data_IF_023181669173
#
_entry.id   IF_023181669173
#
_cell.length_a   1.000
_cell.length_b   1.000
_cell.length_c   1.000
_cell.angle_alpha   90.00
_cell.angle_beta   90.00
_cell.angle_gamma   90.00
#
_symmetry.space_group_name_H-M   'P 1'
#
loop_
_entity.id
_entity.type
_entity.pdbx_description
1 polymer ?
#
# COMPACT_ATOMS: atom_id res chain seq x y z
N UNK A 1 -7.06 -31.09 -1.18
CA UNK A 1 -7.76 -31.14 -0.30
C UNK A 1 -8.85 -30.51 -0.56
N UNK A 2 -10.09 -31.46 -0.73
CA UNK A 2 -11.58 -30.45 -1.55
C UNK A 2 -12.46 -30.35 -0.09
N UNK A 3 -12.67 -29.13 -0.49
CA UNK A 3 -13.19 -28.23 0.81
C UNK A 3 -14.83 -29.39 1.06
N UNK A 4 -14.77 -29.81 2.31
CA UNK A 4 -16.15 -30.44 2.54
C UNK A 4 -17.05 -29.59 2.37
N UNK A 5 -18.18 -29.43 1.71
CA UNK A 5 -19.00 -28.53 1.45
C UNK A 5 -20.48 -28.88 2.36
N UNK A 6 -20.65 -29.75 3.50
CA UNK A 6 -21.55 -30.13 4.09
C UNK A 6 -21.23 -29.69 5.68
N UNK A 7 -19.63 -29.09 5.71
CA UNK A 7 -19.65 -28.42 7.02
C UNK A 7 -19.62 -26.86 6.90
N UNK A 8 -20.05 -26.27 5.16
CA UNK A 8 -20.36 -24.96 5.50
C UNK A 8 -21.74 -24.41 5.66
N UNK A 9 -21.65 -23.63 6.71
CA UNK A 9 -22.67 -22.85 7.30
C UNK A 9 -23.35 -22.08 5.94
N UNK A 10 -24.19 -22.39 5.70
CA UNK A 10 -25.38 -21.78 4.36
C UNK A 10 -25.62 -20.42 4.97
N UNK A 11 -26.55 -20.38 6.13
CA UNK A 11 -27.11 -19.29 6.70
C UNK A 11 -26.26 -18.36 7.05
N UNK A 12 -24.80 -18.23 7.56
CA UNK A 12 -24.02 -17.32 8.06
C UNK A 12 -23.93 -16.51 6.56
N UNK A 13 -23.65 -17.40 6.09
CA UNK A 13 -23.29 -16.71 4.48
C UNK A 13 -24.35 -16.03 4.02
N UNK A 14 -25.78 -16.37 3.55
CA UNK A 14 -27.06 -15.80 3.57
C UNK A 14 -27.10 -14.31 4.09
N UNK A 15 -26.82 -14.28 5.46
CA UNK A 15 -27.00 -13.21 6.23
C UNK A 15 -26.20 -12.59 5.90
N UNK A 16 -24.86 -13.14 5.91
CA UNK A 16 -24.01 -11.99 5.02
C UNK A 16 -23.79 -11.21 3.97
N UNK A 17 -24.43 -12.32 3.02
CA UNK A 17 -25.12 -11.57 1.35
C UNK A 17 -25.98 -10.29 1.65
N UNK A 18 -27.31 -10.69 3.04
CA UNK A 18 -28.06 -9.52 2.96
C UNK A 18 -28.00 -8.53 3.17
N UNK A 19 -26.38 -8.16 4.49
CA UNK A 19 -26.35 -7.53 4.91
C UNK A 19 -25.51 -6.62 3.87
N UNK A 20 -24.82 -7.15 2.25
CA UNK A 20 -24.15 -6.74 1.48
C UNK A 20 -25.29 -6.27 0.62
N UNK A 21 -26.67 -6.30 0.56
CA UNK A 21 -27.35 -6.12 -0.67
C UNK A 21 -27.61 -7.02 -1.61
N UNK A 22 -26.94 -8.26 -1.61
CA UNK A 22 -27.03 -9.53 -2.55
C UNK A 22 -27.90 -10.20 -1.93
N UNK A 23 -28.57 -10.74 -3.07
CA UNK A 23 -29.91 -11.90 -2.66
C UNK A 23 -29.08 -13.13 -2.31
N UNK A 24 -30.19 -13.67 -0.84
CA UNK A 24 -29.21 -14.60 -0.13
C UNK A 24 -29.87 -15.86 -0.90
N UNK A 25 -30.95 -16.29 -1.62
CA UNK A 25 -31.19 -17.46 -2.67
C UNK A 25 -29.96 -17.30 -3.58
N UNK A 26 -29.76 -16.61 -3.87
CA UNK A 26 -28.38 -16.90 -4.77
C UNK A 26 -27.47 -17.63 -4.67
N UNK A 27 -26.98 -17.54 -3.19
CA UNK A 27 -26.03 -18.44 -2.39
C UNK A 27 -26.63 -19.74 -1.74
N UNK A 28 -26.30 -20.53 -2.92
CA UNK A 28 -26.01 -22.00 -3.05
C UNK A 28 -24.58 -22.40 -2.40
N UNK A 29 -24.14 -23.74 -2.27
CA UNK A 29 -23.63 -24.70 -1.71
C UNK A 29 -22.15 -24.84 -3.34
N UNK A 30 -23.27 -24.57 -4.75
CA UNK A 30 -22.08 -24.42 -5.88
C UNK A 30 -21.87 -22.91 -5.89
N UNK A 31 -22.37 -22.16 -6.33
CA UNK A 31 -22.54 -20.77 -6.11
C UNK A 31 -20.80 -20.21 -5.27
N UNK A 32 -20.96 -20.87 -3.63
CA UNK A 32 -19.50 -20.44 -3.07
C UNK A 32 -18.97 -21.80 -3.68
N UNK A 33 -18.77 -22.98 -4.20
CA UNK A 33 -17.71 -23.75 -4.96
C UNK A 33 -16.97 -22.71 -5.65
N UNK A 34 -17.69 -22.28 -6.69
CA UNK A 34 -17.53 -21.54 -8.43
C UNK A 34 -16.75 -20.35 -8.01
N UNK A 35 -16.82 -19.74 -6.56
CA UNK A 35 -16.88 -18.30 -6.06
C UNK A 35 -15.40 -18.48 -5.43
N UNK A 36 -15.22 -19.76 -4.88
CA UNK A 36 -13.64 -19.85 -4.17
C UNK A 36 -12.63 -20.04 -4.86
N UNK A 37 -12.02 -18.92 -4.34
CA UNK A 37 -10.34 -19.35 -5.58
C UNK A 37 -9.11 -19.33 -4.64
N UNK A 38 -8.86 -20.48 -4.51
CA UNK A 38 -8.15 -21.00 -3.33
C UNK A 38 -6.62 -19.97 -3.08
N UNK A 39 -6.24 -19.51 -4.36
CA UNK A 39 -5.19 -18.25 -4.42
C UNK A 39 -5.22 -17.13 -3.59
N UNK A 40 -6.34 -16.31 -3.97
CA UNK A 40 -6.82 -15.56 -3.26
C UNK A 40 -7.30 -15.83 -1.82
N UNK A 41 -7.90 -16.49 -1.68
CA UNK A 41 -7.64 -16.56 -0.05
C UNK A 41 -6.10 -16.92 0.93
N UNK A 42 -5.41 -17.83 0.05
CA UNK A 42 -4.21 -17.71 0.18
C UNK A 42 -3.30 -16.11 0.52
N UNK A 43 -3.67 -15.39 -0.60
CA UNK A 43 -2.62 -14.37 -0.37
C UNK A 43 -3.42 -13.05 0.59
N UNK A 44 -4.66 -13.37 0.76
CA UNK A 44 -5.84 -12.57 1.60
C UNK A 44 -5.02 -13.02 3.50
N UNK A 45 -4.60 -14.00 3.27
CA UNK A 45 -4.54 -14.54 4.72
C UNK A 45 -2.64 -14.35 4.90
N UNK A 46 -2.28 -14.55 3.98
CA UNK A 46 -0.86 -13.71 4.10
C UNK A 46 -0.74 -12.55 4.55
N UNK A 47 -1.48 -11.48 3.51
CA UNK A 47 -1.24 -9.95 3.78
C UNK A 47 -1.73 -9.84 5.26
N UNK A 48 -2.69 -10.84 5.89
CA UNK A 48 -2.92 -10.50 7.25
C UNK A 48 -2.01 -10.85 8.09
N UNK A 49 -1.18 -12.01 7.75
CA UNK A 49 -0.18 -12.15 8.79
C UNK A 49 1.36 -11.46 8.92
N UNK A 50 1.36 -10.46 7.52
CA UNK A 50 2.27 -9.47 7.18
C UNK A 50 2.15 -8.79 8.42
N UNK A 51 0.79 -8.28 8.08
CA UNK A 51 0.03 -6.83 9.28
C UNK A 51 0.29 -7.31 10.70
N UNK A 52 0.28 -8.15 11.17
CA UNK A 52 0.57 -8.49 12.59
C UNK A 52 1.79 -8.29 13.11
N UNK A 53 2.94 -8.49 12.15
CA UNK A 53 4.13 -7.90 13.13
C UNK A 53 4.23 -6.42 13.01
N UNK A 54 3.84 -5.58 11.86
CA UNK A 54 3.56 -4.39 11.65
C UNK A 54 3.08 -4.07 12.84
N UNK A 55 1.80 -4.32 13.04
CA UNK A 55 1.40 -3.82 14.41
C UNK A 55 2.00 -4.30 15.86
N UNK A 56 2.75 -5.07 15.87
CA UNK A 56 3.35 -5.54 17.10
C UNK A 56 4.57 -4.57 17.41
N UNK A 57 5.28 -4.66 16.10
CA UNK A 57 6.55 -3.92 15.86
C UNK A 57 6.39 -2.02 16.64
N UNK A 58 5.44 -2.07 15.94
CA UNK A 58 4.98 -0.60 16.11
C UNK A 58 4.33 -0.11 17.58
N UNK A 59 4.01 -0.77 18.02
CA UNK A 59 3.46 -1.30 19.63
C UNK A 59 4.63 -1.24 20.49
N UNK A 60 5.90 -2.28 20.26
CA UNK A 60 6.78 -1.97 20.80
C UNK A 60 7.28 -0.14 20.65
N UNK A 61 7.35 -0.17 19.37
CA UNK A 61 8.56 1.18 19.55
C UNK A 61 7.50 1.94 20.43
N UNK A 62 6.32 2.24 20.21
CA UNK A 62 5.71 2.74 21.06
C UNK A 62 5.83 3.14 22.61
N UNK A 63 5.73 1.72 23.65
CA UNK A 63 6.11 1.67 24.88
C UNK A 63 7.75 1.62 24.83
N UNK A 64 8.87 1.76 24.07
CA UNK A 64 10.44 1.88 24.07
C UNK A 64 10.40 3.30 24.18
N UNK A 65 9.33 3.66 23.42
CA UNK A 65 9.87 5.68 23.32
C UNK A 65 9.19 6.20 24.75
N UNK A 66 8.95 5.23 24.98
CA UNK A 66 8.17 6.59 26.83
C UNK A 66 9.81 6.08 27.80
N UNK A 67 10.79 5.06 27.80
CA UNK A 67 11.90 5.48 28.20
C UNK A 67 12.61 6.54 27.66
N UNK A 68 12.28 7.23 26.82
CA UNK A 68 13.20 8.63 26.07
C UNK A 68 12.04 9.46 26.17
N UNK A 69 11.23 9.57 26.50
CA UNK A 69 10.24 10.95 27.06
C UNK A 69 11.03 12.20 27.72
N UNK A 70 11.61 11.89 28.39
CA UNK A 70 12.12 12.98 29.18
C UNK A 70 12.94 13.96 27.84
N UNK A 71 14.00 12.99 27.11
CA UNK A 71 15.08 13.48 26.52
C UNK A 71 14.38 13.91 24.92
N UNK A 72 13.87 12.72 24.53
CA UNK A 72 13.22 13.12 23.40
C UNK A 72 11.76 12.98 23.09
N UNK A 73 10.52 13.92 23.79
CA UNK A 73 9.07 13.57 23.88
C UNK A 73 8.31 13.69 22.41
N UNK A 74 8.77 14.59 21.45
CA UNK A 74 8.70 14.20 20.02
C UNK A 74 8.66 12.83 18.89
N UNK A 75 9.85 12.60 19.69
CA UNK A 75 9.55 10.72 18.99
C UNK A 75 8.52 9.71 19.89
N UNK A 76 8.60 10.45 20.98
CA UNK A 76 7.50 9.63 21.67
C UNK A 76 6.31 9.72 21.27
N UNK A 77 5.59 10.96 20.86
CA UNK A 77 4.39 11.79 20.05
C UNK A 77 4.20 11.05 18.86
N UNK A 78 5.16 10.99 17.90
CA UNK A 78 5.32 10.05 16.65
C UNK A 78 5.43 8.89 16.91
N UNK A 79 5.37 7.96 17.79
CA UNK A 79 5.47 6.83 17.82
C UNK A 79 4.00 6.19 18.56
N UNK A 80 3.57 7.14 18.93
CA UNK A 80 1.95 6.84 19.77
C UNK A 80 1.12 7.10 18.34
N UNK A 81 1.25 8.47 17.47
CA UNK A 81 0.96 8.71 16.34
C UNK A 81 0.73 7.68 15.39
N UNK A 82 1.91 7.00 15.06
CA UNK A 82 2.39 6.04 14.27
C UNK A 82 1.44 4.57 14.93
N UNK A 83 1.41 4.08 16.14
CA UNK A 83 0.71 3.35 16.35
C UNK A 83 -0.84 3.54 15.78
N UNK A 84 -1.64 4.02 16.64
CA UNK A 84 -3.09 4.80 16.09
C UNK A 84 -3.21 4.83 14.83
N UNK A 85 -2.27 5.26 14.17
CA UNK A 85 -2.32 4.92 12.51
C UNK A 85 -2.58 3.64 12.12
N UNK A 86 -2.05 2.56 12.35
CA UNK A 86 -1.85 1.47 11.89
C UNK A 86 -2.89 0.94 12.52
N UNK A 87 -3.74 0.58 13.71
CA UNK A 87 -4.92 0.56 14.15
C UNK A 87 -6.35 1.25 13.46
N UNK A 88 -5.82 2.37 12.76
CA UNK A 88 -6.83 2.85 11.99
C UNK A 88 -7.13 2.18 10.54
N UNK A 89 -5.88 2.10 10.12
CA UNK A 89 -5.37 1.58 8.73
C UNK A 89 -5.80 -0.10 8.96
N UNK A 90 -5.58 -0.22 9.87
CA UNK A 90 -6.25 -1.76 10.32
C UNK A 90 -7.59 -1.83 10.50
N UNK A 91 -8.21 -1.00 11.02
CA UNK A 91 -9.88 -1.21 10.74
C UNK A 91 -10.22 -0.44 9.47
N UNK A 92 -9.74 0.42 8.63
CA UNK A 92 -9.77 0.81 7.06
C UNK A 92 -9.57 -0.59 6.29
N UNK A 93 -8.51 -1.57 6.60
CA UNK A 93 -8.84 -2.74 5.67
C UNK A 93 -9.62 -3.78 6.12
N UNK A 94 -10.16 -3.99 7.66
CA UNK A 94 -11.10 -4.47 7.56
C UNK A 94 -12.59 -4.34 6.95
N UNK A 95 -12.56 -3.05 6.63
CA UNK A 95 -13.72 -2.28 5.96
C UNK A 95 -13.70 -2.47 4.38
N UNK A 96 -12.44 -2.64 3.79
CA UNK A 96 -12.12 -2.88 2.44
C UNK A 96 -12.71 -3.87 2.22
N UNK A 97 -12.53 -5.04 2.99
CA UNK A 97 -13.48 -6.41 2.67
C UNK A 97 -14.83 -6.58 3.18
N UNK A 98 -15.20 -5.73 3.81
CA UNK A 98 -16.90 -6.10 4.55
C UNK A 98 -17.11 -5.48 3.66
N UNK A 99 -16.95 -4.21 2.63
CA UNK A 99 -17.54 -2.99 1.93
C UNK A 99 -17.47 -3.85 0.29
N UNK A 100 -16.63 -5.28 0.31
CA UNK A 100 -17.29 -5.35 -1.20
C UNK A 100 -15.78 -4.99 -2.01
N UNK A 101 -14.89 -4.38 -1.18
CA UNK A 101 -14.02 -3.56 -2.02
C UNK A 101 -14.26 -2.61 -2.69
N UNK A 102 -14.61 -1.55 -2.01
CA UNK A 102 -15.35 -0.16 -3.02
C UNK A 102 -14.21 0.42 -2.95
N UNK A 103 -14.12 1.13 -4.12
CA UNK A 103 -13.22 1.92 -4.41
C UNK A 103 -12.36 3.35 -3.55
N UNK A 104 -13.12 4.05 -3.20
CA UNK A 104 -12.93 5.11 -2.16
C UNK A 104 -12.44 4.67 -1.01
N UNK A 105 -12.57 3.34 -0.38
CA UNK A 105 -12.19 2.64 1.03
C UNK A 105 -10.75 2.06 0.50
N UNK A 106 -10.91 1.56 -0.71
CA UNK A 106 -9.19 1.07 -0.94
C UNK A 106 -8.11 2.42 -0.86
N UNK A 107 -8.74 3.69 -1.47
CA UNK A 107 -8.07 4.19 -1.98
C UNK A 107 -7.49 4.98 -0.56
N UNK A 108 -7.83 5.52 0.34
CA UNK A 108 -8.09 5.90 1.79
C UNK A 108 -7.26 4.64 2.40
N UNK A 109 -7.54 3.26 2.17
CA UNK A 109 -6.45 2.74 3.25
C UNK A 109 -4.86 2.99 2.91
N UNK A 110 -5.01 2.74 1.04
CA UNK A 110 -3.64 2.72 0.86
C UNK A 110 -2.70 4.16 0.89
N UNK A 111 -3.71 5.50 1.12
CA UNK A 111 -3.14 6.42 1.13
C UNK A 111 -2.32 6.81 2.91
N UNK A 112 -3.25 6.13 3.37
CA UNK A 112 -2.80 5.94 5.26
C UNK A 112 -1.74 4.86 5.47
N UNK A 113 -1.70 3.75 4.70
CA UNK A 113 -0.28 3.24 4.99
C UNK A 113 0.79 3.78 4.27
N UNK A 114 1.07 4.92 2.87
CA UNK A 114 1.67 5.08 2.64
C UNK A 114 2.22 6.45 3.73
N UNK A 115 0.89 6.79 4.83
CA UNK A 115 1.19 8.59 5.35
C UNK A 115 1.96 7.27 6.54
N UNK A 116 2.02 6.24 6.89
CA UNK A 116 2.40 5.62 7.94
C UNK A 116 3.74 4.99 7.72
N UNK A 117 4.17 4.59 6.57
CA UNK A 117 5.25 4.21 6.37
C UNK A 117 6.34 5.59 6.28
N UNK A 118 5.80 6.89 5.78
CA UNK A 118 6.68 8.32 5.91
C UNK A 118 6.61 8.75 7.39
N UNK A 119 6.05 8.46 8.40
CA UNK A 119 6.15 8.15 9.58
C UNK A 119 6.73 7.81 10.21
N UNK A 120 7.43 6.09 10.38
CA UNK A 120 7.84 5.43 10.95
C UNK A 120 9.04 5.43 10.29
N UNK A 121 9.05 6.51 9.25
CA UNK A 121 10.81 6.59 8.13
C UNK A 121 11.43 7.67 8.92
N UNK A 122 10.28 8.61 9.33
CA UNK A 122 10.66 10.01 9.85
C UNK A 122 10.77 9.71 11.71
N UNK A 123 10.25 9.21 12.02
CA UNK A 123 10.27 8.09 13.20
C UNK A 123 11.93 7.69 13.61
N UNK A 124 12.07 6.82 12.66
CA UNK A 124 13.50 6.25 12.94
C UNK A 124 14.51 6.90 12.37
N UNK A 125 14.38 7.95 11.41
CA UNK A 125 15.23 9.60 11.75
C UNK A 125 15.70 10.23 12.87
N UNK A 126 14.60 10.78 13.30
CA UNK A 126 14.31 11.18 14.41
C UNK A 126 14.92 10.32 15.87
N UNK A 127 15.02 9.41 16.02
CA UNK A 127 15.15 8.76 16.95
C UNK A 127 16.62 8.79 16.92
N UNK A 128 17.28 8.50 15.92
CA UNK A 128 18.61 8.38 15.98
C UNK A 128 19.44 9.48 16.71
N UNK A 129 20.70 9.25 17.63
CA UNK A 129 22.02 10.20 17.75
C UNK A 129 22.81 10.30 16.61
N UNK A 130 22.99 9.19 15.78
CA UNK A 130 23.71 9.85 14.56
C UNK A 130 22.82 9.44 13.43
N UNK A 131 22.49 10.59 12.55
CA UNK A 131 21.48 10.85 11.41
C UNK A 131 22.51 9.56 9.99
N UNK A 132 21.31 9.04 9.35
CA UNK A 132 21.59 7.87 8.83
C UNK A 132 22.12 8.43 7.87
N UNK A 133 22.00 10.03 6.93
CA UNK A 133 22.47 10.32 5.99
C UNK A 133 22.78 11.75 6.23
N UNK A 134 23.59 12.17 5.39
CA UNK A 134 24.48 13.24 5.46
C UNK A 134 23.48 14.11 5.09
N UNK A 135 23.20 15.62 5.78
CA UNK A 135 22.31 16.67 4.99
C UNK A 135 23.32 16.85 3.75
N UNK A 136 22.61 16.92 2.82
CA UNK A 136 22.55 17.50 1.18
C UNK A 136 22.90 19.02 1.06
N UNK A 137 24.45 19.18 0.74
CA UNK A 137 24.56 20.91 1.33
C UNK A 137 24.64 21.36 0.12
N UNK A 138 24.56 22.76 -0.51
CA UNK A 138 24.67 23.73 -1.85
C UNK A 138 23.81 23.56 -2.95
N UNK A 139 24.00 24.03 -3.88
CA UNK A 139 22.72 24.01 -4.98
C UNK A 139 22.05 23.20 -5.21
N UNK A 140 22.72 21.88 -5.60
CA UNK A 140 22.75 20.59 -5.80
C UNK A 140 21.68 19.55 -4.49
N UNK A 141 22.10 20.20 -3.43
CA UNK A 141 20.67 19.47 -2.24
C UNK A 141 19.54 20.17 -2.76
N UNK A 142 19.34 21.59 -3.08
CA UNK A 142 17.81 21.87 -3.56
C UNK A 142 17.12 20.99 -4.51
N UNK A 143 17.90 20.84 -5.48
CA UNK A 143 17.42 20.20 -7.20
C UNK A 143 17.11 18.67 -6.39
N UNK A 144 18.11 18.09 -5.70
CA UNK A 144 18.19 16.73 -5.44
C UNK A 144 16.76 16.76 -4.57
N UNK A 145 16.23 17.65 -3.16
CA UNK A 145 15.13 17.22 -2.91
C UNK A 145 13.71 17.77 -3.52
N UNK A 146 13.69 18.68 -4.65
CA UNK A 146 12.87 19.32 -5.14
C UNK A 146 12.53 17.71 -6.36
N UNK A 147 13.71 16.96 -6.86
CA UNK A 147 13.52 15.82 -7.39
C UNK A 147 12.87 14.73 -6.51
N UNK A 148 13.29 14.50 -5.06
CA UNK A 148 12.98 13.56 -4.41
C UNK A 148 11.49 13.78 -3.69
N UNK A 149 11.02 15.14 -3.53
CA UNK A 149 9.52 15.53 -4.02
C UNK A 149 8.62 15.41 -4.62
N UNK A 150 9.11 15.93 -6.18
CA UNK A 150 8.26 15.18 -7.02
C UNK A 150 8.24 14.01 -7.33
N UNK A 151 9.17 12.90 -7.38
CA UNK A 151 8.70 11.64 -7.48
C UNK A 151 7.83 11.09 -6.54
N UNK A 152 7.90 11.27 -4.76
CA UNK A 152 7.43 11.01 -4.13
C UNK A 152 5.62 11.26 -4.78
N UNK A 153 5.46 12.55 -4.82
CA UNK A 153 3.97 12.92 -5.33
C UNK A 153 3.94 12.35 -6.43
N UNK A 154 4.66 12.23 -7.49
CA UNK A 154 4.21 11.38 -8.92
C UNK A 154 3.56 9.67 -7.95
N UNK A 155 4.38 9.67 -7.08
CA UNK A 155 4.36 7.73 -6.71
C UNK A 155 3.10 7.95 -5.82
N UNK A 156 2.47 9.31 -5.33
CA UNK A 156 1.33 8.60 -4.41
C UNK A 156 0.08 9.03 -5.54
N UNK A 157 0.22 9.71 -6.27
CA UNK A 157 -0.54 10.02 -7.55
C UNK A 157 -0.99 8.68 -8.79
N UNK A 158 0.22 8.06 -8.82
CA UNK A 158 0.10 7.09 -9.69
C UNK A 158 -0.67 5.72 -8.59
N UNK A 159 0.02 6.16 -7.40
CA UNK A 159 -0.72 4.89 -6.16
C UNK A 159 -2.60 5.18 -6.00
N UNK A 160 -3.12 6.33 -6.53
CA UNK A 160 -4.73 6.95 -6.63
C UNK A 160 -5.18 6.36 -8.17
N UNK A 161 -4.18 6.70 -8.81
CA UNK A 161 -4.30 5.96 -10.17
C UNK A 161 -4.92 4.68 -10.51
N UNK A 162 -3.97 3.84 -9.55
CA UNK A 162 -3.76 2.46 -9.92
C UNK A 162 -5.24 2.07 -9.40
N UNK A 163 -5.36 2.68 -8.21
CA UNK A 163 -6.76 1.86 -7.38
C UNK A 163 -8.15 2.16 -8.58
N UNK A 164 -8.21 3.17 -9.35
CA UNK A 164 -9.29 3.96 -10.32
C UNK A 164 -9.05 2.53 -11.73
N UNK A 165 -7.76 2.25 -12.18
CA UNK A 165 -7.71 1.30 -13.07
C UNK A 165 -8.36 0.05 -12.42
N UNK A 166 -8.34 -0.22 -11.18
CA UNK A 166 -8.52 -1.37 -10.35
C UNK A 166 -10.18 -1.33 -10.55
N UNK A 167 -10.54 -0.45 -10.02
CA UNK A 167 -11.96 0.09 -9.87
C UNK A 167 -12.65 -0.08 -11.68
N UNK A 168 -12.31 0.35 -12.51
CA UNK A 168 -12.74 0.17 -13.57
C UNK A 168 -12.67 -1.01 -14.48
N UNK A 169 -11.40 -1.91 -14.17
CA UNK A 169 -11.34 -3.58 -14.21
C UNK A 169 -12.19 -4.27 -13.60
N UNK A 170 -12.74 -4.12 -12.65
CA UNK A 170 -13.72 -4.70 -11.08
C UNK A 170 -15.09 -4.15 -12.09
N UNK A 171 -15.11 -2.94 -12.90
CA UNK A 171 -16.75 -2.59 -12.90
C UNK A 171 -17.05 -3.53 -14.04
N UNK A 172 -15.84 -3.55 -15.26
CA UNK A 172 -16.05 -4.12 -16.44
C UNK A 172 -16.24 -5.82 -16.24
N UNK A 173 -15.35 -6.48 -15.35
CA UNK A 173 -15.56 -7.76 -15.23
C UNK A 173 -17.01 -8.03 -14.46
N UNK A 174 -18.18 -7.25 -13.69
CA UNK A 174 -18.67 -7.58 -13.14
C UNK A 174 -20.19 -7.15 -14.48
N UNK A 175 -19.98 -6.11 -15.28
CA UNK A 175 -20.60 -6.11 -16.24
C UNK A 175 -20.65 -6.84 -17.41
N UNK A 176 -19.48 -7.37 -18.12
CA UNK A 176 -19.34 -8.12 -19.25
C UNK A 176 -18.85 -9.79 -18.59
N UNK A 177 -18.93 -9.95 -17.51
CA UNK A 177 -18.22 -11.28 -17.17
C UNK A 177 -16.65 -11.62 -17.20
N UNK A 178 -16.61 -11.93 -15.38
CA UNK A 178 -14.91 -12.13 -15.87
C UNK A 178 -14.15 -13.71 -16.86
N UNK A 179 -15.14 -14.20 -17.88
CA UNK A 179 -14.57 -15.36 -18.61
C UNK A 179 -14.16 -14.88 -19.92
N UNK A 180 -14.75 -13.49 -20.12
CA UNK A 180 -14.74 -12.63 -21.53
C UNK A 180 -13.62 -11.85 -21.42
N UNK A 181 -12.77 -11.85 -20.56
CA UNK A 181 -11.75 -11.03 -20.25
C UNK A 181 -10.90 -10.51 -21.10
N UNK A 182 -10.56 -11.47 -21.98
CA UNK A 182 -10.03 -11.22 -23.35
C UNK A 182 -10.47 -10.22 -24.10
N UNK A 183 -11.85 -10.01 -24.24
CA UNK A 183 -12.60 -9.19 -25.31
C UNK A 183 -12.52 -7.94 -24.71
N UNK A 184 -12.93 -7.65 -23.47
CA UNK A 184 -12.76 -6.50 -23.08
C UNK A 184 -11.54 -6.16 -22.29
N UNK A 185 -10.59 -6.73 -22.44
CA UNK A 185 -9.04 -5.96 -21.74
C UNK A 185 -8.54 -5.42 -22.98
N UNK A 186 -9.18 -5.17 -24.12
CA UNK A 186 -8.75 -4.12 -24.99
C UNK A 186 -9.27 -2.94 -24.90
N UNK A 187 -10.61 -2.93 -24.62
CA UNK A 187 -11.34 -2.06 -24.08
C UNK A 187 -10.48 -1.04 -22.81
N UNK A 188 -10.14 -1.69 -21.96
CA UNK A 188 -9.28 -1.33 -20.48
C UNK A 188 -8.48 -0.66 -20.85
N UNK A 189 -7.38 -1.48 -21.76
CA UNK A 189 -6.18 -0.46 -22.24
C UNK A 189 -6.61 0.54 -22.97
N UNK A 190 -6.88 0.93 -23.96
CA UNK A 190 -7.50 2.02 -24.44
C UNK A 190 -7.99 2.74 -23.75
N UNK A 191 -8.72 3.04 -22.51
CA UNK A 191 -8.84 3.93 -21.85
C UNK A 191 -8.25 4.77 -21.09
N UNK A 192 -8.34 6.01 -21.07
CA UNK A 192 -7.54 7.35 -20.65
C UNK A 192 -7.41 7.18 -19.16
N UNK A 193 -8.10 6.35 -18.49
CA UNK A 193 -7.35 6.29 -16.57
C UNK A 193 -5.79 5.08 -17.28
N UNK A 194 -6.35 4.25 -17.84
CA UNK A 194 -5.38 3.09 -18.25
C UNK A 194 -4.04 3.53 -18.90
N UNK A 195 -4.16 4.41 -19.92
CA UNK A 195 -3.00 5.06 -20.35
C UNK A 195 -2.42 6.40 -19.64
N UNK A 196 -3.07 7.20 -18.93
CA UNK A 196 -2.84 7.99 -18.04
C UNK A 196 -1.24 7.12 -16.88
N UNK A 197 -2.45 6.35 -16.05
CA UNK A 197 -1.43 5.17 -15.30
C UNK A 197 -0.12 4.83 -15.73
N UNK A 198 -0.15 4.27 -17.21
CA UNK A 198 0.59 3.44 -17.69
C UNK A 198 1.74 4.80 -17.64
N UNK A 199 1.49 5.59 -18.53
CA UNK A 199 2.71 6.74 -18.75
C UNK A 199 3.21 7.57 -17.57
N UNK A 200 2.54 7.71 -16.88
CA UNK A 200 2.92 8.28 -15.51
C UNK A 200 4.17 7.11 -14.60
N UNK A 201 4.14 5.74 -14.82
CA UNK A 201 4.73 4.80 -14.36
C UNK A 201 6.03 5.35 -14.83
N UNK A 202 6.46 5.66 -16.03
CA UNK A 202 7.57 5.78 -16.62
C UNK A 202 8.32 7.37 -16.27
N UNK A 203 7.74 8.04 -15.77
CA UNK A 203 7.89 9.62 -14.74
C UNK A 203 8.59 9.41 -13.88
N UNK A 204 8.36 8.11 -13.33
CA UNK A 204 8.50 7.68 -11.54
C UNK A 204 10.04 7.23 -12.08
N UNK A 205 10.18 6.37 -13.14
CA UNK A 205 11.24 5.36 -12.93
C UNK A 205 12.17 6.62 -13.54
N UNK A 206 11.95 7.22 -14.16
CA UNK A 206 13.11 8.12 -14.71
C UNK A 206 13.26 9.36 -13.64
N UNK A 207 12.49 9.73 -13.20
CA UNK A 207 12.32 11.09 -11.67
C UNK A 207 13.09 10.07 -11.07
N UNK A 208 12.71 8.57 -10.53
CA UNK A 208 13.77 8.21 -9.38
C UNK A 208 15.19 7.98 -9.86
N UNK A 209 15.52 7.49 -11.26
CA UNK A 209 16.83 7.19 -11.84
C UNK A 209 17.70 8.87 -11.64
N UNK A 210 16.79 10.08 -12.09
CA UNK A 210 17.65 10.96 -11.77
C UNK A 210 17.77 12.23 -10.38
N UNK A 211 16.82 11.47 -9.53
CA UNK A 211 17.31 11.81 -8.13
C UNK A 211 18.27 10.87 -7.31
N UNK A 212 18.48 9.31 -8.04
CA UNK A 212 18.95 9.01 -7.63
C UNK A 212 21.00 9.63 -7.78
N UNK A 213 20.55 9.72 -9.07
CA UNK A 213 21.91 10.79 -9.86
C UNK A 213 22.69 11.48 -9.13
N UNK A 214 21.63 12.75 -9.26
CA UNK A 214 21.30 13.68 -8.37
C UNK A 214 22.09 13.88 -6.59
N UNK A 215 21.76 12.50 -6.02
CA UNK A 215 21.81 12.26 -4.55
C UNK A 215 23.61 11.95 -4.76
N UNK A 216 23.97 10.78 -5.65
CA UNK A 216 25.31 10.40 -6.02
C UNK A 216 26.27 11.69 -6.33
N UNK A 217 25.76 12.52 -7.51
CA UNK A 217 26.43 13.97 -7.26
C UNK A 217 27.11 14.80 -6.68
N UNK A 218 25.91 14.71 -5.58
CA UNK A 218 25.72 15.76 -4.28
C UNK A 218 26.43 15.47 -3.33
N UNK A 219 27.18 14.36 -3.03
CA UNK A 219 27.40 13.39 -1.91
C UNK A 219 29.13 13.02 -1.78
N UNK A 220 29.38 14.67 -1.00
CA UNK A 220 31.35 14.54 -1.30
C UNK A 220 31.24 13.25 -0.19
N UNK A 221 32.25 12.28 -0.76
CA UNK A 221 32.88 11.46 0.29
C UNK A 221 32.14 10.17 0.18
N UNK A 222 31.48 9.83 -1.05
CA UNK A 222 31.02 7.83 -0.74
C UNK A 222 29.22 8.15 -0.27
N UNK A 223 28.47 7.19 -0.67
CA UNK A 223 27.16 7.08 0.13
C UNK A 223 27.63 5.99 1.11
N UNK A 224 26.77 6.22 2.15
CA UNK A 224 26.68 5.73 3.54
C UNK A 224 25.91 4.06 2.74
N UNK A 225 25.85 3.17 3.91
CA UNK A 225 25.27 2.05 3.61
C UNK A 225 23.59 1.71 3.22
N UNK A 226 22.71 2.61 4.41
CA UNK A 226 21.73 3.13 4.33
C UNK A 226 20.84 3.33 2.86
N UNK A 227 21.77 4.43 2.19
CA UNK A 227 21.71 5.36 1.34
C UNK A 227 22.25 4.39 0.23
N UNK A 228 23.10 3.62 -0.12
CA UNK A 228 23.30 2.62 -1.11
C UNK A 228 22.04 1.49 -1.36
N UNK A 229 21.82 0.90 0.00
CA UNK A 229 20.47 0.29 -0.07
C UNK A 229 19.31 0.91 -0.62
N UNK A 230 19.09 1.67 -0.34
CA UNK A 230 17.86 2.78 -0.99
C UNK A 230 17.87 2.47 -2.51
N UNK A 231 19.17 2.54 -3.08
CA UNK A 231 19.77 3.31 -4.30
C UNK A 231 19.80 1.47 -4.75
N UNK A 232 20.02 0.80 -4.19
CA UNK A 232 19.51 -0.79 -4.43
C UNK A 232 17.89 -1.23 -4.95
N UNK A 233 17.24 -0.70 -3.76
CA UNK A 233 15.90 -0.77 -3.85
C UNK A 233 15.23 -0.47 -5.06
N UNK A 234 15.50 0.83 -5.03
CA UNK A 234 15.29 1.92 -6.26
C UNK A 234 15.67 1.66 -7.59
N UNK A 235 16.60 1.11 -7.65
CA UNK A 235 17.53 0.48 -8.98
C UNK A 235 17.07 -1.10 -9.35
N UNK A 236 15.98 -1.93 -8.20
CA UNK A 236 15.77 -2.70 -8.76
C UNK A 236 14.29 -3.15 -8.71
N UNK A 237 13.50 -1.77 -8.61
CA UNK A 237 12.02 -1.69 -8.91
C UNK A 237 11.98 -0.77 -10.12
N UNK A 238 13.26 -0.88 -11.06
CA UNK A 238 13.27 -0.02 -12.38
C UNK A 238 13.71 -1.32 -13.32
#
# INVERSE_FOLDING_TARGET
EQVDLNKINLEKFRRKAERHGRDPASITRESLRAEFNPVHTWVEFINRLFAMPVGLLTLALMVASFWQWSRRPFVCILSVGSFLLVLLNAELGRRVVLSGLKPGVITLHMTLAIMLLCLLVYVAWRGRSDPWCRPLQGRGAKVAWALGLAVFVLTVAEGVMGARVRELTDAMALSKGSETRAEWSMELKNSAVYLVHRSFSWLIVVGSAAFLIMVRKTHEGGLRWPEKLVGFLVGGLL
#
